data_IF_518027171385
#
_entry.id   IF_518027171385
#
_cell.length_a   1.000
_cell.length_b   1.000
_cell.length_c   1.000
_cell.angle_alpha   90.00
_cell.angle_beta   90.00
_cell.angle_gamma   90.00
#
_symmetry.space_group_name_H-M   'P 1'
#
loop_
_entity.id
_entity.type
_entity.pdbx_description
1 polymer ?
#
# COMPACT_ATOMS: atom_id res chain seq x y z
N UNK A 1 23.79 -22.15 -20.04
CA UNK A 1 23.37 -21.05 -20.34
C UNK A 1 22.08 -20.71 -20.26
N UNK A 2 21.50 -20.11 -19.21
CA UNK A 2 19.96 -19.55 -18.70
C UNK A 2 19.36 -18.81 -20.24
N UNK A 3 18.10 -19.44 -20.07
CA UNK A 3 17.63 -18.72 -21.48
C UNK A 3 16.14 -17.14 -20.82
N UNK A 4 16.27 -16.87 -21.11
CA UNK A 4 15.29 -16.05 -20.01
C UNK A 4 14.05 -15.60 -20.31
N UNK A 5 13.39 -16.76 -21.42
CA UNK A 5 12.15 -17.35 -21.48
C UNK A 5 11.47 -18.24 -20.35
N UNK A 6 13.09 -19.02 -19.92
CA UNK A 6 12.66 -19.89 -18.41
C UNK A 6 12.37 -18.70 -17.73
N UNK A 7 12.30 -17.70 -17.25
CA UNK A 7 12.25 -16.84 -15.88
C UNK A 7 10.74 -16.16 -15.71
N UNK A 8 10.19 -16.13 -16.86
CA UNK A 8 8.63 -16.00 -16.85
C UNK A 8 7.69 -16.87 -15.77
N UNK A 9 6.73 -15.81 -14.58
CA UNK A 9 6.14 -16.12 -13.74
C UNK A 9 5.12 -16.82 -14.86
N UNK A 10 4.09 -18.29 -14.77
CA UNK A 10 2.66 -18.57 -15.40
C UNK A 10 1.76 -17.62 -14.62
N UNK A 11 0.75 -17.70 -15.60
CA UNK A 11 -0.55 -16.71 -15.06
C UNK A 11 -1.24 -16.96 -13.80
N UNK A 12 -1.03 -18.48 -13.10
CA UNK A 12 -1.65 -18.87 -11.88
C UNK A 12 -0.59 -18.68 -10.71
N UNK A 13 0.65 -18.36 -11.26
CA UNK A 13 1.94 -17.91 -10.28
C UNK A 13 2.06 -16.40 -10.20
N UNK A 14 1.83 -15.59 -11.70
CA UNK A 14 1.31 -14.29 -11.21
C UNK A 14 0.09 -13.87 -9.88
N UNK A 15 -1.15 -14.65 -10.22
CA UNK A 15 -2.08 -14.72 -9.54
C UNK A 15 -1.87 -15.09 -8.22
N UNK A 16 -0.87 -16.15 -7.75
CA UNK A 16 -0.63 -16.46 -6.37
C UNK A 16 -0.02 -15.27 -6.10
N UNK A 17 1.47 -14.48 -6.54
CA UNK A 17 2.13 -13.87 -6.01
C UNK A 17 1.26 -12.45 -6.41
N UNK A 18 0.22 -11.95 -6.65
CA UNK A 18 -0.08 -11.02 -6.50
C UNK A 18 -1.05 -11.28 -4.64
N UNK A 19 -1.81 -12.30 -4.82
CA UNK A 19 -2.51 -12.48 -3.51
C UNK A 19 -2.05 -12.84 -2.54
N UNK A 20 -0.45 -13.27 -2.41
CA UNK A 20 0.46 -13.15 -1.43
C UNK A 20 1.18 -12.19 -1.20
N UNK A 21 1.03 -10.49 -1.98
CA UNK A 21 1.20 -9.47 -1.86
C UNK A 21 0.54 -8.33 -1.58
N UNK A 22 -0.67 -8.77 -1.42
CA UNK A 22 -1.88 -8.14 -1.22
C UNK A 22 -2.03 -8.64 0.41
N UNK A 23 -1.73 -9.79 0.52
CA UNK A 23 -1.86 -9.95 2.43
C UNK A 23 -0.42 -9.87 3.36
N UNK A 24 0.13 -8.47 2.44
CA UNK A 24 1.15 -8.09 2.95
C UNK A 24 2.20 -9.00 3.11
N UNK A 25 2.52 -10.04 2.16
CA UNK A 25 3.99 -11.19 2.33
C UNK A 25 4.67 -10.27 1.60
N UNK A 26 6.32 -10.30 2.25
CA UNK A 26 7.38 -9.95 2.12
C UNK A 26 8.28 -11.00 0.97
N UNK A 27 8.14 -10.24 -0.32
CA UNK A 27 8.82 -10.78 -1.35
C UNK A 27 9.57 -12.29 -1.02
N UNK A 28 10.16 -12.66 0.09
CA UNK A 28 11.27 -13.78 0.62
C UNK A 28 10.48 -14.72 0.82
N UNK A 29 9.18 -14.25 1.78
CA UNK A 29 8.51 -15.29 2.53
C UNK A 29 7.52 -15.73 0.78
N UNK A 30 7.34 -15.01 0.00
CA UNK A 30 6.44 -15.26 -1.22
C UNK A 30 7.41 -16.27 -2.08
N UNK A 31 8.35 -15.94 -1.92
CA UNK A 31 9.44 -16.89 -2.93
C UNK A 31 9.74 -18.30 -2.26
N UNK A 32 9.66 -18.61 -0.78
CA UNK A 32 9.74 -19.87 0.14
C UNK A 32 8.33 -20.50 -0.35
N UNK A 33 7.27 -20.07 -0.38
CA UNK A 33 6.01 -20.72 -0.40
C UNK A 33 5.83 -20.76 -1.96
N UNK A 34 6.43 -20.27 -2.92
CA UNK A 34 6.40 -20.67 -4.77
C UNK A 34 7.50 -22.38 -4.70
N UNK A 35 8.81 -21.96 -3.87
CA UNK A 35 9.31 -23.14 -4.25
C UNK A 35 8.85 -24.15 -3.56
N UNK A 36 8.03 -23.89 -2.36
CA UNK A 36 7.25 -25.32 -1.63
C UNK A 36 6.61 -25.86 -2.14
N UNK A 37 5.83 -25.15 -3.20
CA UNK A 37 4.59 -25.57 -3.96
C UNK A 37 4.83 -26.65 -5.58
N UNK A 38 5.96 -26.03 -5.68
CA UNK A 38 6.95 -26.62 -7.34
C UNK A 38 7.28 -28.24 -7.18
N UNK A 39 7.09 -28.91 -7.65
CA UNK A 39 8.07 -30.13 -8.62
C UNK A 39 8.54 -29.71 -9.09
N UNK A 40 9.24 -29.06 -9.88
CA UNK A 40 10.08 -28.08 -10.92
C UNK A 40 11.60 -27.44 -10.70
N UNK A 41 12.81 -28.09 -11.08
CA UNK A 41 13.87 -27.77 -10.86
C UNK A 41 14.24 -26.28 -11.73
N UNK A 42 12.93 -25.32 -11.62
CA UNK A 42 13.67 -24.20 -12.62
C UNK A 42 13.53 -23.02 -10.95
N UNK A 43 14.04 -22.56 -10.50
CA UNK A 43 15.10 -22.06 -9.61
C UNK A 43 13.85 -20.53 -9.93
N UNK A 44 13.47 -20.18 -8.64
CA UNK A 44 12.27 -19.04 -8.27
C UNK A 44 13.40 -18.11 -7.98
N UNK A 45 14.01 -16.86 -8.57
CA UNK A 45 14.66 -15.66 -8.16
C UNK A 45 13.54 -14.95 -7.65
N UNK A 46 14.35 -13.90 -6.68
CA UNK A 46 14.14 -13.36 -5.71
C UNK A 46 13.72 -11.97 -6.21
N UNK A 47 15.22 -11.26 -7.24
CA UNK A 47 14.74 -10.35 -8.00
C UNK A 47 13.48 -10.39 -8.70
N UNK A 48 13.18 -11.28 -9.89
CA UNK A 48 12.04 -11.87 -10.56
C UNK A 48 10.44 -11.67 -10.01
N UNK A 49 10.56 -12.05 -8.46
CA UNK A 49 9.86 -11.81 -7.33
C UNK A 49 9.41 -10.04 -7.15
N UNK A 50 10.38 -9.49 -6.94
CA UNK A 50 10.06 -8.03 -6.87
C UNK A 50 9.98 -7.35 -8.31
N UNK A 51 10.63 -7.62 -9.45
CA UNK A 51 10.08 -7.20 -10.26
C UNK A 51 8.34 -7.44 -10.45
N UNK A 52 7.89 -8.69 -10.45
CA UNK A 52 6.55 -9.04 -10.53
C UNK A 52 5.77 -8.47 -9.75
N UNK A 53 5.56 -8.11 -8.46
CA UNK A 53 5.44 -7.79 -7.19
C UNK A 53 5.26 -6.21 -7.76
N UNK A 54 6.29 -5.87 -8.00
CA UNK A 54 6.25 -3.91 -8.94
C UNK A 54 5.57 -3.86 -9.87
N UNK A 55 5.20 -5.20 -10.39
CA UNK A 55 4.41 -4.66 -12.04
C UNK A 55 3.16 -4.95 -11.51
N UNK A 56 2.70 -6.28 -10.81
CA UNK A 56 1.19 -5.81 -10.50
C UNK A 56 0.99 -4.53 -9.62
N UNK A 57 1.89 -3.99 -8.56
CA UNK A 57 1.42 -2.73 -7.80
C UNK A 57 1.34 -1.84 -9.15
N UNK A 58 1.99 -1.59 -10.03
CA UNK A 58 2.10 -0.40 -10.92
C UNK A 58 0.74 -0.66 -11.92
N UNK A 59 0.05 -2.29 -12.08
CA UNK A 59 -1.14 -1.97 -12.97
C UNK A 59 -2.22 -1.96 -11.94
N UNK A 60 -2.30 -2.12 -10.99
CA UNK A 60 -2.96 -1.81 -9.60
C UNK A 60 -3.35 -0.14 -9.34
N UNK A 61 -2.46 0.52 -9.49
CA UNK A 61 -2.68 2.00 -9.31
C UNK A 61 -3.10 2.30 -10.51
N UNK A 62 -2.69 2.03 -11.91
CA UNK A 62 -3.36 2.67 -13.07
C UNK A 62 -2.82 3.74 -13.40
N UNK A 63 -1.37 3.80 -13.13
CA UNK A 63 -0.77 5.48 -13.53
C UNK A 63 -0.68 6.54 -12.68
N UNK A 64 -1.79 6.04 -11.36
CA UNK A 64 -1.54 6.94 -10.15
C UNK A 64 -0.40 7.20 -9.09
N UNK A 65 -0.30 7.76 -8.65
CA UNK A 65 0.41 8.04 -7.48
C UNK A 65 0.14 6.49 -5.76
N UNK A 66 0.92 5.86 -5.42
CA UNK A 66 0.41 4.95 -4.21
C UNK A 66 -0.27 6.39 -3.56
N UNK A 67 0.37 7.47 -2.71
CA UNK A 67 -0.96 8.17 -1.50
C UNK A 67 -2.04 8.88 -2.55
N UNK A 68 -2.38 8.88 -3.72
CA UNK A 68 -3.41 9.76 -4.77
C UNK A 68 -4.46 8.25 -4.27
N UNK A 69 -4.21 6.76 -4.96
CA UNK A 69 -4.73 5.62 -4.78
C UNK A 69 -5.36 5.75 -3.24
N UNK A 70 -4.40 5.90 -2.74
CA UNK A 70 -4.55 5.40 -1.03
C UNK A 70 -5.79 7.11 -0.57
N UNK A 71 -5.73 8.05 -0.59
CA UNK A 71 -6.94 9.07 -0.28
C UNK A 71 -8.04 8.59 -1.20
N UNK A 72 -7.92 8.22 -2.29
CA UNK A 72 -9.28 7.24 -3.00
C UNK A 72 -9.80 6.86 -2.20
N UNK A 73 -9.50 5.65 -1.70
CA UNK A 73 -9.84 4.58 -0.99
C UNK A 73 -10.25 4.87 0.38
N UNK A 74 -9.53 6.05 1.35
CA UNK A 74 -9.99 7.03 2.46
C UNK A 74 -11.20 7.50 2.33
N UNK A 75 -11.46 8.07 0.58
CA UNK A 75 -13.08 8.63 0.38
C UNK A 75 -13.97 7.87 0.62
N UNK A 76 -13.83 6.66 0.74
CA UNK A 76 -14.77 5.65 -0.14
C UNK A 76 -14.68 4.84 1.41
N UNK A 77 -13.94 4.56 2.23
CA UNK A 77 -13.99 4.30 3.58
C UNK A 77 -14.79 4.49 4.51
N UNK A 78 -15.35 4.62 5.45
CA UNK A 78 -15.89 5.44 6.84
C UNK A 78 -14.67 6.18 7.32
N UNK A 79 -13.25 6.46 6.70
CA UNK A 79 -12.43 7.14 7.41
C UNK A 79 -12.56 8.98 7.51
N UNK A 80 -11.45 9.44 8.71
CA UNK A 80 -11.44 10.61 9.39
C UNK A 80 -10.25 10.95 8.54
N UNK A 81 -9.72 11.86 7.54
CA UNK A 81 -8.28 11.98 7.26
C UNK A 81 -8.06 13.54 7.17
N UNK A 82 -6.82 13.59 7.18
CA UNK A 82 -5.80 14.79 6.84
C UNK A 82 -5.28 14.76 5.71
N UNK A 83 -4.52 15.50 4.93
CA UNK A 83 -2.95 15.59 4.43
C UNK A 83 -2.88 16.86 4.56
N UNK A 84 -1.79 17.16 4.45
CA UNK A 84 -0.69 18.58 4.73
C UNK A 84 0.05 18.23 2.88
N UNK A 85 0.04 19.19 2.42
CA UNK A 85 0.93 19.61 1.24
C UNK A 85 1.42 20.36 0.58
N UNK A 86 2.72 20.51 -0.16
CA UNK A 86 4.33 21.39 0.02
C UNK A 86 3.56 22.46 -1.29
N UNK A 87 3.88 23.40 -1.29
CA UNK A 87 3.63 24.28 -2.66
C UNK A 87 3.64 23.64 -4.12
N UNK A 88 4.19 22.52 -3.92
CA UNK A 88 3.97 22.05 -5.66
C UNK A 88 2.72 20.90 -5.51
N UNK A 89 2.08 20.74 -4.74
CA UNK A 89 1.04 20.10 -4.11
C UNK A 89 0.94 18.53 -3.68
N UNK A 90 2.39 17.97 -3.89
CA UNK A 90 2.60 17.18 -2.58
C UNK A 90 2.37 16.37 -1.53
N UNK A 91 2.05 15.21 -1.00
CA UNK A 91 1.55 15.28 0.40
C UNK A 91 2.62 15.09 1.52
N UNK A 92 2.96 15.59 2.27
CA UNK A 92 4.10 15.90 2.95
C UNK A 92 3.50 15.23 4.23
N UNK A 93 2.64 14.78 4.54
CA UNK A 93 2.04 14.46 5.95
C UNK A 93 0.38 13.33 5.53
N UNK A 94 0.33 12.63 6.38
CA UNK A 94 -1.32 11.99 6.02
C UNK A 94 -1.38 11.45 7.11
N UNK A 95 -2.76 11.89 7.88
CA UNK A 95 -3.52 11.47 9.45
C UNK A 95 -4.55 10.85 9.04
N UNK A 96 -5.12 9.24 9.40
CA UNK A 96 -6.26 8.79 9.25
C UNK A 96 -6.37 8.18 10.24
N UNK A 97 -8.10 8.29 10.85
CA UNK A 97 -8.47 8.09 11.96
C UNK A 97 -9.75 7.16 11.91
N UNK A 98 -10.12 6.35 12.24
CA UNK A 98 -11.26 5.18 12.19
C UNK A 98 -12.47 6.06 12.56
N UNK A 99 -13.68 6.35 12.11
CA UNK A 99 -14.90 7.06 12.51
C UNK A 99 -14.81 5.92 13.62
N UNK A 100 -15.36 4.74 13.40
CA UNK A 100 -15.50 3.51 14.42
C UNK A 100 -14.67 3.63 15.96
N UNK A 101 -13.29 4.01 15.99
CA UNK A 101 -13.04 4.52 17.02
C UNK A 101 -13.14 5.62 17.58
N UNK A 102 -13.31 6.62 16.87
CA UNK A 102 -13.85 7.75 17.08
C UNK A 102 -15.36 7.75 18.31
N UNK A 103 -15.95 7.02 17.66
CA UNK A 103 -17.47 6.19 18.60
C UNK A 103 -17.61 6.25 19.53
N UNK A 104 -16.54 4.94 19.72
CA UNK A 104 -16.49 4.66 20.82
C UNK A 104 -15.39 4.99 21.97
N UNK A 105 -14.71 6.24 22.10
CA UNK A 105 -14.79 6.63 23.11
C UNK A 105 -15.35 7.42 23.88
N UNK A 106 -15.41 7.38 25.08
CA UNK A 106 -16.36 8.49 26.13
C UNK A 106 -16.56 9.44 25.87
N UNK A 107 -16.11 10.21 25.25
CA UNK A 107 -15.75 11.52 25.05
C UNK A 107 -15.47 12.10 23.63
N UNK A 108 -16.22 11.16 22.77
CA UNK A 108 -16.31 11.34 21.48
C UNK A 108 -16.04 12.77 20.76
N UNK A 109 -16.95 13.52 20.46
CA UNK A 109 -17.01 15.32 20.35
C UNK A 109 -15.35 15.71 20.82
N UNK A 110 -15.09 14.98 22.31
CA UNK A 110 -13.75 16.21 22.88
C UNK A 110 -12.81 15.16 22.01
N UNK A 111 -12.64 14.35 21.58
CA UNK A 111 -11.44 13.20 20.55
C UNK A 111 -11.53 13.84 19.66
N UNK A 112 -13.19 13.91 18.88
CA UNK A 112 -13.22 14.71 17.30
C UNK A 112 -12.47 16.23 17.69
N UNK A 113 -12.97 16.74 18.32
CA UNK A 113 -12.57 18.36 18.75
C UNK A 113 -11.04 18.03 19.11
N UNK A 114 -9.98 17.60 19.10
CA UNK A 114 -9.04 17.45 19.41
C UNK A 114 -8.09 16.73 17.98
N UNK A 115 -8.78 15.82 17.10
CA UNK A 115 -8.23 15.37 16.22
C UNK A 115 -8.55 16.89 14.82
N UNK A 116 -9.23 17.43 15.17
CA UNK A 116 -9.80 18.38 14.07
C UNK A 116 -8.46 19.69 14.51
N UNK A 117 -8.39 19.78 15.58
CA UNK A 117 -7.18 21.07 15.62
C UNK A 117 -6.17 20.64 15.31
N UNK A 118 -5.42 19.38 15.81
CA UNK A 118 -4.52 18.12 15.48
C UNK A 118 -4.01 19.03 13.87
N UNK A 119 -5.64 18.64 13.19
CA UNK A 119 -5.32 18.17 11.92
C UNK A 119 -5.18 19.60 11.24
N UNK A 120 -5.78 21.16 11.56
CA UNK A 120 -5.74 22.20 11.21
C UNK A 120 -4.94 23.15 11.58
N UNK A 121 -4.23 22.76 13.03
CA UNK A 121 -2.99 23.55 13.01
C UNK A 121 -1.81 23.30 12.51
N UNK A 122 -1.38 21.63 12.69
CA UNK A 122 -0.14 21.37 11.52
C UNK A 122 -0.08 21.12 10.34
N UNK A 123 -1.27 21.91 9.87
CA UNK A 123 -1.67 22.48 8.47
C UNK A 123 -0.58 23.66 8.30
N UNK A 124 -0.35 24.77 9.30
CA UNK A 124 -0.19 26.15 8.87
C UNK A 124 1.43 26.20 8.96
N UNK A 125 2.38 25.32 9.32
CA UNK A 125 3.72 25.20 9.63
C UNK A 125 4.82 24.45 8.44
N UNK A 126 4.30 25.61 7.09
CA UNK A 126 5.31 25.61 6.34
C UNK A 126 6.20 26.80 6.30
N UNK A 127 7.65 27.03 6.92
CA UNK A 127 8.42 27.96 6.97
C UNK A 127 8.74 28.13 5.60
N UNK A 128 8.45 29.34 4.87
CA UNK A 128 9.30 30.07 3.81
C UNK A 128 10.93 29.83 4.01
#
# INVERSE_FOLDING_TARGET
>A
MEHPAFRKFNEQETFQIAQMSESLLFPRQIQAQLCSQRESDRLVNLQDIYNQVKKIKQNKLQGRRPIDALIDNLKQEKFVWSSARDSEGHITSLFIYSFFELMLSDNWLRRLAQVYIEIHLQGHQCPG
#
